data_IF_584734878280
#
_entry.id   IF_584734878280
#
_cell.length_a   1.000
_cell.length_b   1.000
_cell.length_c   1.000
_cell.angle_alpha   90.00
_cell.angle_beta   90.00
_cell.angle_gamma   90.00
#
_symmetry.space_group_name_H-M   'P 1'
#
loop_
_entity.id
_entity.type
_entity.pdbx_description
1 polymer ?
#
# COMPACT_ATOMS: atom_id res chain seq x y z
N UNK A 1 49.91 -26.33 -18.70
CA UNK A 1 49.40 -26.72 -17.31
C UNK A 1 48.40 -25.86 -16.76
N UNK A 2 47.68 -25.61 -16.51
CA UNK A 2 46.89 -24.70 -15.88
C UNK A 2 45.83 -25.60 -14.68
N UNK A 3 45.72 -26.14 -13.81
CA UNK A 3 45.62 -26.18 -12.57
C UNK A 3 45.10 -25.61 -11.32
N UNK A 4 44.54 -24.49 -11.75
CA UNK A 4 44.06 -23.69 -10.49
C UNK A 4 41.88 -23.76 -10.92
N UNK A 5 41.52 -23.39 -9.84
CA UNK A 5 40.31 -23.02 -9.37
C UNK A 5 38.76 -24.01 -9.45
N UNK A 6 39.19 -25.10 -8.90
CA UNK A 6 37.85 -26.18 -8.52
C UNK A 6 37.29 -25.45 -7.26
N UNK A 7 38.62 -25.42 -6.08
CA UNK A 7 38.37 -25.20 -4.83
C UNK A 7 38.11 -23.98 -4.02
N UNK A 8 38.03 -22.78 -5.08
CA UNK A 8 37.70 -21.24 -4.85
C UNK A 8 36.26 -21.23 -5.04
N UNK A 9 35.90 -21.89 -5.91
CA UNK A 9 34.57 -21.60 -6.82
C UNK A 9 33.65 -22.46 -5.41
N UNK A 10 34.09 -23.14 -4.90
CA UNK A 10 32.93 -24.13 -3.85
C UNK A 10 32.59 -23.36 -2.86
N UNK A 11 34.05 -23.02 -2.08
CA UNK A 11 34.49 -21.99 -1.04
C UNK A 11 33.20 -20.37 -1.11
N UNK A 12 33.34 -20.13 -2.23
CA UNK A 12 32.88 -19.17 -2.72
C UNK A 12 30.86 -19.31 -2.71
N UNK A 13 30.55 -20.70 -3.12
CA UNK A 13 29.21 -21.24 -3.47
C UNK A 13 28.04 -20.95 -2.16
N UNK A 14 29.24 -22.19 -0.56
CA UNK A 14 28.86 -21.74 0.37
C UNK A 14 28.59 -20.62 1.58
N UNK A 15 29.27 -19.85 1.05
CA UNK A 15 28.78 -18.14 1.85
C UNK A 15 27.87 -17.60 1.60
N UNK A 16 27.72 -17.74 -0.22
CA UNK A 16 26.05 -17.41 -0.79
C UNK A 16 25.01 -18.04 0.27
N UNK A 17 25.41 -19.37 0.01
CA UNK A 17 23.79 -20.40 0.45
C UNK A 17 24.07 -19.82 1.92
N UNK A 18 24.65 -19.92 2.90
CA UNK A 18 24.32 -19.11 4.16
C UNK A 18 24.30 -17.84 4.39
N UNK A 19 24.87 -16.61 3.57
CA UNK A 19 24.05 -15.62 3.44
C UNK A 19 22.03 -15.66 2.80
N UNK A 20 22.10 -16.64 1.75
CA UNK A 20 20.79 -16.83 1.84
C UNK A 20 19.84 -17.08 2.49
N UNK A 21 20.14 -18.51 3.05
CA UNK A 21 19.56 -18.79 4.35
C UNK A 21 19.20 -17.86 5.64
N UNK A 22 20.26 -16.96 6.05
CA UNK A 22 20.64 -16.10 7.24
C UNK A 22 19.42 -14.90 6.56
N UNK A 23 18.93 -14.50 5.56
CA UNK A 23 17.77 -13.77 4.88
C UNK A 23 16.99 -13.98 4.86
N UNK A 24 16.56 -15.29 4.18
CA UNK A 24 15.12 -16.29 4.40
C UNK A 24 14.72 -16.38 5.78
N UNK A 25 15.71 -16.57 6.52
CA UNK A 25 15.47 -16.62 8.32
C UNK A 25 15.01 -16.18 9.04
N UNK A 26 15.38 -14.88 8.55
CA UNK A 26 15.38 -13.31 9.15
C UNK A 26 14.83 -12.32 8.69
N UNK A 27 14.66 -12.12 7.29
CA UNK A 27 13.76 -11.10 6.49
C UNK A 27 12.86 -11.75 6.03
N UNK A 28 12.19 -12.90 5.36
CA UNK A 28 11.84 -13.37 4.51
C UNK A 28 10.60 -14.71 6.02
N UNK A 29 10.38 -14.00 6.92
CA UNK A 29 10.26 -14.93 8.32
C UNK A 29 8.81 -15.14 8.36
N UNK A 30 8.88 -16.51 7.95
CA UNK A 30 8.01 -17.79 8.16
C UNK A 30 6.90 -18.02 6.84
N UNK A 31 6.80 -19.12 6.42
CA UNK A 31 6.55 -19.89 5.56
C UNK A 31 4.69 -19.46 5.42
N UNK A 32 4.36 -19.80 7.04
CA UNK A 32 2.94 -19.38 7.48
C UNK A 32 2.81 -18.28 8.02
N UNK A 33 1.26 -17.78 8.24
CA UNK A 33 0.71 -16.44 8.98
C UNK A 33 0.77 -16.94 10.37
N UNK A 34 -0.19 -16.33 11.40
CA UNK A 34 -0.34 -16.64 12.89
C UNK A 34 -1.27 -17.49 12.81
N UNK A 35 -2.12 -17.75 11.95
CA UNK A 35 -3.11 -18.77 11.71
C UNK A 35 -2.91 -19.65 11.15
N UNK A 36 -1.64 -20.33 10.46
CA UNK A 36 -0.81 -21.23 9.77
C UNK A 36 -1.24 -21.35 8.27
N UNK A 37 -1.84 -20.05 7.71
CA UNK A 37 -2.40 -19.80 6.32
C UNK A 37 -0.65 -19.98 5.41
N UNK A 38 -0.92 -20.13 4.52
CA UNK A 38 0.16 -20.19 3.41
C UNK A 38 0.98 -19.00 3.60
N UNK A 39 1.80 -18.04 2.85
CA UNK A 39 2.38 -16.87 2.91
C UNK A 39 4.16 -17.29 2.08
N UNK A 40 3.06 -16.43 0.64
CA UNK A 40 4.30 -16.34 0.29
C UNK A 40 5.34 -15.66 0.24
N UNK A 41 6.54 -15.87 -0.22
CA UNK A 41 8.15 -15.54 -0.32
C UNK A 41 8.05 -14.22 -0.01
N UNK A 42 7.42 -13.71 -1.72
CA UNK A 42 7.19 -11.94 -1.84
C UNK A 42 6.03 -11.52 -0.95
N UNK A 43 5.49 -11.85 -0.23
CA UNK A 43 4.53 -10.88 0.13
C UNK A 43 4.95 -10.29 1.20
N UNK A 44 4.47 -8.96 0.93
CA UNK A 44 4.81 -7.66 2.41
C UNK A 44 5.93 -6.78 1.32
N UNK A 45 6.86 -7.89 0.36
CA UNK A 45 8.04 -6.88 0.07
C UNK A 45 8.10 -5.59 -0.29
N UNK A 46 6.85 -5.36 -1.80
CA UNK A 46 6.41 -3.90 -2.07
C UNK A 46 6.30 -2.85 -1.25
N UNK A 47 5.29 -3.49 0.08
CA UNK A 47 5.14 -2.56 1.09
C UNK A 47 6.62 -2.41 1.84
N UNK A 48 7.05 -2.88 2.39
CA UNK A 48 8.32 -3.24 3.41
C UNK A 48 9.14 -1.57 2.28
N UNK A 49 9.27 -2.07 1.40
CA UNK A 49 10.69 -1.14 0.52
C UNK A 49 10.04 0.31 0.57
N UNK A 50 8.95 0.13 -0.27
CA UNK A 50 7.60 1.78 -0.06
C UNK A 50 7.19 2.51 0.92
N UNK A 51 7.07 1.77 1.87
CA UNK A 51 7.19 2.77 3.51
C UNK A 51 8.30 3.15 3.72
N UNK A 52 9.86 2.21 3.70
CA UNK A 52 10.65 3.41 3.66
C UNK A 52 10.90 4.55 2.49
N UNK A 53 10.97 4.22 1.12
CA UNK A 53 10.82 5.27 0.73
C UNK A 53 9.64 6.47 1.07
N UNK A 54 8.10 6.20 0.91
CA UNK A 54 7.56 7.00 1.43
C UNK A 54 7.93 7.78 3.03
N UNK A 55 8.58 7.05 3.89
CA UNK A 55 8.96 7.30 4.90
C UNK A 55 10.02 8.80 4.70
N UNK A 56 10.71 8.63 4.20
CA UNK A 56 12.06 9.78 3.98
C UNK A 56 11.48 10.62 2.65
N UNK A 57 10.73 10.19 1.76
CA UNK A 57 9.72 11.36 1.31
C UNK A 57 9.13 12.52 2.21
N UNK A 58 8.08 11.88 3.29
CA UNK A 58 7.50 12.58 3.99
C UNK A 58 8.18 13.57 5.13
N UNK A 59 9.43 13.02 5.68
CA UNK A 59 10.63 12.97 6.11
C UNK A 59 11.08 14.82 5.32
N UNK A 60 11.50 14.49 4.22
CA UNK A 60 11.77 15.47 3.78
C UNK A 60 11.34 16.68 3.07
N UNK A 61 9.68 16.06 2.68
CA UNK A 61 8.90 17.03 2.51
C UNK A 61 8.40 17.74 4.02
N UNK A 62 8.66 17.55 4.97
CA UNK A 62 8.06 18.26 5.94
C UNK A 62 9.15 18.77 6.30
N UNK A 63 10.15 18.60 6.34
CA UNK A 63 11.62 19.49 6.69
C UNK A 63 11.58 20.38 5.77
N UNK A 64 11.30 20.59 4.18
CA UNK A 64 11.60 21.68 3.27
C UNK A 64 10.23 22.67 3.47
N UNK A 65 8.68 21.89 4.36
CA UNK A 65 7.69 23.08 4.18
C UNK A 65 8.14 23.94 5.92
N UNK A 66 9.44 23.32 6.80
CA UNK A 66 9.64 24.26 7.68
C UNK A 66 10.58 25.01 7.65
N UNK A 67 11.59 24.66 6.75
CA UNK A 67 13.06 25.25 6.64
C UNK A 67 12.80 26.26 5.29
N UNK A 68 12.11 25.93 4.37
CA UNK A 68 12.12 26.92 3.29
C UNK A 68 10.61 27.32 3.16
N UNK A 69 9.63 27.99 4.22
CA UNK A 69 8.69 28.28 3.42
C UNK A 69 7.94 29.16 2.42
N UNK A 70 9.20 29.74 1.75
CA UNK A 70 9.07 31.08 0.79
C UNK A 70 9.53 30.25 -0.56
N UNK A 71 9.95 29.11 -0.43
CA UNK A 71 10.66 28.53 -1.50
C UNK A 71 9.46 27.62 -2.25
N UNK A 72 8.94 27.01 -1.44
CA UNK A 72 7.57 26.36 -1.74
C UNK A 72 6.29 26.97 -2.17
N UNK A 73 5.21 26.70 -2.65
CA UNK A 73 4.18 27.05 -3.45
C UNK A 73 3.28 26.78 -1.78
N UNK A 74 2.51 27.59 -1.54
CA UNK A 74 1.72 27.62 -0.09
C UNK A 74 0.64 26.06 -0.06
N UNK A 75 -0.03 25.58 -1.31
CA UNK A 75 -0.26 24.55 -0.86
C UNK A 75 0.58 22.90 -0.67
N UNK A 76 2.45 23.35 -0.98
CA UNK A 76 2.79 22.26 -0.67
C UNK A 76 2.82 21.28 0.86
N UNK A 77 2.21 21.96 1.83
CA UNK A 77 1.64 20.89 3.28
C UNK A 77 0.84 19.92 2.40
N UNK A 78 -0.03 20.11 1.41
CA UNK A 78 -1.17 18.97 0.68
C UNK A 78 -0.20 17.43 0.26
N UNK A 79 0.94 18.25 -0.40
CA UNK A 79 2.48 17.46 -0.77
C UNK A 79 2.60 16.52 0.69
N UNK A 80 3.03 16.95 1.20
CA UNK A 80 3.38 16.12 2.69
C UNK A 80 2.25 15.46 3.59
N UNK A 81 0.75 15.73 3.49
CA UNK A 81 -0.26 14.89 3.71
C UNK A 81 -0.41 13.60 3.02
N UNK A 82 -0.08 13.41 1.28
CA UNK A 82 -0.41 12.90 0.69
C UNK A 82 0.74 11.96 0.88
N UNK A 83 2.32 12.22 0.84
CA UNK A 83 2.74 11.35 1.28
C UNK A 83 2.97 10.60 2.95
N UNK A 84 2.54 11.42 3.78
CA UNK A 84 2.02 10.45 5.29
C UNK A 84 1.36 9.72 4.68
N UNK A 85 0.34 10.23 3.92
CA UNK A 85 -1.49 8.75 4.27
C UNK A 85 -0.70 7.54 3.28
N UNK A 86 0.06 7.74 1.89
CA UNK A 86 1.26 5.98 1.46
C UNK A 86 1.87 6.14 2.60
N UNK A 87 2.86 6.72 3.29
CA UNK A 87 3.83 5.81 4.03
C UNK A 87 2.58 5.65 5.15
N UNK A 88 1.38 5.60 5.60
CA UNK A 88 1.03 5.30 6.61
C UNK A 88 0.22 3.89 6.50
N UNK A 89 -0.46 3.87 4.96
CA UNK A 89 -0.98 3.00 4.35
C UNK A 89 0.29 1.71 4.06
N UNK A 90 1.14 1.93 3.35
CA UNK A 90 1.94 1.45 3.16
C UNK A 90 3.03 0.40 4.66
N UNK A 91 3.30 1.17 5.77
CA UNK A 91 3.47 0.69 6.25
C UNK A 91 2.42 -0.16 7.36
N UNK A 92 1.43 0.26 7.22
CA UNK A 92 0.15 -0.80 8.02
C UNK A 92 0.49 -2.14 7.19
N UNK A 93 0.36 -1.98 6.44
CA UNK A 93 0.40 -3.53 4.96
C UNK A 93 1.63 -4.44 5.43
N UNK A 94 3.05 -3.48 5.44
CA UNK A 94 4.21 -3.86 5.96
C UNK A 94 4.29 -4.76 7.24
N UNK A 95 3.71 -4.12 8.11
CA UNK A 95 3.45 -4.40 9.61
C UNK A 95 2.68 -5.76 9.43
N UNK A 96 1.50 -5.71 8.60
CA UNK A 96 0.97 -7.01 8.75
C UNK A 96 1.36 -8.14 8.15
N UNK A 97 2.46 -8.14 6.99
CA UNK A 97 3.25 -9.06 6.10
C UNK A 97 4.17 -9.41 6.48
N UNK A 98 5.29 -8.75 6.96
CA UNK A 98 6.32 -8.92 7.51
C UNK A 98 6.57 -8.87 8.75
N UNK A 99 5.89 -8.50 9.51
CA UNK A 99 6.13 -9.09 11.35
C UNK A 99 5.46 -9.82 12.05
N UNK A 100 6.49 -11.10 12.34
CA UNK A 100 6.12 -12.17 12.60
C UNK A 100 4.88 -12.23 14.45
N UNK A 101 4.04 -12.10 14.01
CA UNK A 101 3.24 -11.81 15.07
C UNK A 101 2.92 -13.21 15.56
N UNK A 102 2.59 -13.43 16.97
CA UNK A 102 2.68 -14.36 17.87
C UNK A 102 1.61 -15.20 18.62
N UNK A 103 0.69 -13.90 18.24
CA UNK A 103 -0.72 -14.26 18.63
C UNK A 103 -1.76 -13.59 17.73
N UNK A 104 -2.82 -14.47 17.66
CA UNK A 104 -3.85 -14.29 16.53
C UNK A 104 -4.28 -13.06 16.81
N UNK A 105 -4.53 -12.22 17.85
CA UNK A 105 -5.22 -11.18 18.21
C UNK A 105 -4.00 -9.85 17.47
N UNK A 106 -2.68 -9.92 17.65
CA UNK A 106 -1.67 -9.43 16.79
C UNK A 106 -2.13 -9.01 15.73
N UNK A 107 -1.98 -10.45 14.70
CA UNK A 107 -2.20 -10.38 13.69
C UNK A 107 -3.62 -9.60 12.69
N UNK A 108 -4.62 -9.60 13.65
CA UNK A 108 -5.77 -9.49 13.91
C UNK A 108 -5.95 -8.07 13.20
N UNK A 109 -5.17 -6.43 15.00
CA UNK A 109 -5.49 -5.55 14.90
C UNK A 109 -4.35 -5.21 13.68
N UNK A 110 -3.54 -6.06 13.27
CA UNK A 110 -2.50 -5.45 12.17
C UNK A 110 -3.19 -5.27 11.00
N UNK A 111 -4.18 -6.22 10.77
CA UNK A 111 -5.36 -6.31 9.60
C UNK A 111 -5.79 -5.56 9.47
N UNK A 112 -6.60 -5.19 10.98
CA UNK A 112 -7.56 -4.02 10.90
C UNK A 112 -6.57 -2.55 10.68
N UNK A 113 -5.58 -2.01 11.48
CA UNK A 113 -4.94 -1.21 10.77
C UNK A 113 -4.76 -1.15 9.41
N UNK A 114 -4.16 -2.19 8.56
CA UNK A 114 -4.26 -1.91 7.26
C UNK A 114 -5.45 -1.98 6.62
N UNK A 115 -6.64 -2.46 6.52
CA UNK A 115 -7.89 -1.73 6.06
C UNK A 115 -8.21 -0.71 6.30
N UNK A 116 -7.94 -0.10 7.63
CA UNK A 116 -8.18 1.39 7.60
C UNK A 116 -7.29 2.40 6.98
N UNK A 117 -5.92 1.71 6.96
CA UNK A 117 -5.21 2.66 6.30
C UNK A 117 -5.00 3.07 4.63
N UNK A 118 -6.22 1.84 3.81
CA UNK A 118 -6.10 2.27 2.49
C UNK A 118 -7.25 4.11 2.50
N UNK A 119 -8.29 3.54 3.66
CA UNK A 119 -9.14 4.96 3.38
C UNK A 119 -8.38 6.27 4.12
N UNK A 120 -7.41 6.26 5.01
CA UNK A 120 -6.42 7.15 5.11
C UNK A 120 -5.72 7.92 3.76
N UNK A 121 -5.12 6.83 3.39
CA UNK A 121 -4.27 6.83 1.92
C UNK A 121 -5.09 7.85 0.62
N UNK A 122 -6.37 7.14 0.57
CA UNK A 122 -6.95 7.69 -0.31
C UNK A 122 -7.16 9.24 -0.27
N UNK A 123 -8.29 8.97 1.21
CA UNK A 123 -8.23 10.43 1.50
C UNK A 123 -7.09 11.67 0.98
N UNK A 124 -6.33 11.50 2.08
CA UNK A 124 -4.56 12.55 2.25
C UNK A 124 -4.26 12.56 0.52
N UNK A 125 -4.35 11.93 -0.50
CA UNK A 125 -4.31 11.85 -1.98
C UNK A 125 -5.01 13.06 -2.46
N UNK A 126 -5.80 13.68 -1.81
CA UNK A 126 -7.21 15.13 -2.29
C UNK A 126 -6.12 15.92 -2.28
N UNK A 127 -5.41 16.44 -1.16
CA UNK A 127 -4.98 17.50 -0.67
C UNK A 127 -3.90 18.48 -1.41
N UNK A 128 -3.01 17.87 -1.84
CA UNK A 128 -2.21 18.53 -2.60
C UNK A 128 -2.94 19.59 -4.25
N UNK A 129 -4.52 18.94 -4.02
CA UNK A 129 -5.00 19.60 -5.49
C UNK A 129 -6.25 20.73 -4.75
N UNK A 130 -5.98 20.43 -3.79
CA UNK A 130 -7.13 21.78 -2.72
C UNK A 130 -6.36 23.28 -3.35
N UNK A 131 -6.75 24.00 -3.70
CA UNK A 131 -6.77 24.92 -4.20
C UNK A 131 -7.02 26.12 -3.10
N UNK A 132 -8.60 25.82 -2.35
CA UNK A 132 -8.71 27.34 -1.59
C UNK A 132 -8.83 26.25 -0.28
N UNK A 133 -8.81 27.26 1.00
CA UNK A 133 -9.26 27.02 2.04
C UNK A 133 -10.47 26.07 2.55
N UNK A 134 -11.49 26.25 1.84
CA UNK A 134 -12.97 25.85 1.96
C UNK A 134 -12.74 24.49 1.27
N UNK A 135 -11.91 24.38 -0.11
CA UNK A 135 -11.77 23.27 -0.71
C UNK A 135 -11.30 22.31 0.42
N UNK A 136 -9.76 22.74 0.99
CA UNK A 136 -9.21 21.49 2.10
C UNK A 136 -10.09 21.40 2.95
N UNK A 137 -10.98 22.23 3.70
CA UNK A 137 -11.39 21.95 4.91
C UNK A 137 -13.14 20.76 4.54
N UNK A 138 -13.27 21.43 3.50
CA UNK A 138 -14.51 19.86 2.72
C UNK A 138 -13.52 18.86 2.27
N UNK A 139 -11.82 18.34 1.97
CA UNK A 139 -11.49 17.50 2.37
C UNK A 139 -10.98 16.71 3.33
N UNK A 140 -11.10 17.51 4.28
CA UNK A 140 -11.02 17.08 5.65
C UNK A 140 -12.09 16.40 6.18
N UNK A 141 -13.18 17.15 6.05
CA UNK A 141 -14.05 16.78 6.90
C UNK A 141 -14.52 15.34 5.63
N UNK A 142 -14.93 15.27 5.04
CA UNK A 142 -15.02 13.88 4.11
C UNK A 142 -13.70 12.91 4.60
N UNK A 143 -12.74 13.01 4.10
CA UNK A 143 -11.87 12.06 5.08
C UNK A 143 -11.96 11.76 6.05
N UNK A 144 -12.41 12.56 7.21
CA UNK A 144 -12.31 12.15 8.55
C UNK A 144 -13.49 11.34 9.23
N UNK A 145 -14.40 11.97 8.21
CA UNK A 145 -15.71 10.89 7.84
C UNK A 145 -15.66 9.97 7.44
N UNK A 146 -15.22 9.54 6.43
CA UNK A 146 -15.06 8.35 5.80
C UNK A 146 -14.42 7.23 6.58
N UNK A 147 -12.86 7.94 7.05
CA UNK A 147 -12.14 7.10 7.94
C UNK A 147 -12.50 6.64 9.10
N UNK A 148 -13.70 7.18 10.00
CA UNK A 148 -13.89 6.86 11.28
C UNK A 148 -14.89 6.25 10.76
N UNK A 149 -16.47 6.20 9.58
CA UNK A 149 -17.01 5.00 9.55
C UNK A 149 -16.08 3.85 9.31
N UNK A 150 -14.89 4.09 8.53
CA UNK A 150 -14.33 2.36 7.80
C UNK A 150 -13.56 2.26 9.32
N UNK A 151 -13.24 3.15 10.26
CA UNK A 151 -12.86 2.36 11.93
C UNK A 151 -14.22 1.55 12.33
N UNK A 152 -15.05 2.45 12.57
CA UNK A 152 -16.56 1.46 12.66
C UNK A 152 -16.57 0.35 12.56
N UNK A 153 -16.89 0.03 10.98
CA UNK A 153 -17.47 -1.02 10.28
C UNK A 153 -16.20 -1.95 10.13
N UNK A 154 -14.91 -1.59 10.30
CA UNK A 154 -13.72 -2.35 10.86
C UNK A 154 -13.49 -2.96 12.05
N UNK A 155 -13.74 -2.01 13.07
CA UNK A 155 -14.26 -2.87 14.60
C UNK A 155 -15.50 -3.56 15.19
N UNK A 156 -16.65 -3.49 14.03
CA UNK A 156 -17.94 -4.17 13.91
C UNK A 156 -17.50 -5.27 13.45
N UNK A 157 -16.78 -5.32 11.98
CA UNK A 157 -16.33 -6.55 11.51
C UNK A 157 -15.40 -7.24 12.25
N UNK A 158 -14.87 -7.22 13.22
CA UNK A 158 -13.59 -7.90 14.03
C UNK A 158 -14.45 -8.32 15.61
N UNK A 159 -15.38 -7.48 15.94
CA UNK A 159 -15.98 -7.13 17.29
C UNK A 159 -16.14 -8.81 17.87
N UNK A 160 -15.66 -9.75 18.49
CA UNK A 160 -15.43 -11.01 19.46
C UNK A 160 -14.87 -11.60 18.12
N UNK A 161 -14.16 -11.78 17.32
CA UNK A 161 -13.11 -12.33 16.47
C UNK A 161 -11.77 -12.01 16.66
N UNK A 162 -10.88 -12.89 16.48
CA UNK A 162 -9.36 -12.97 16.15
C UNK A 162 -9.13 -14.23 14.87
N UNK A 163 -8.34 -13.32 13.99
CA UNK A 163 -8.10 -13.98 12.83
C UNK A 163 -8.35 -13.05 11.45
N UNK A 164 -7.13 -13.34 10.44
CA UNK A 164 -7.42 -13.18 8.89
C UNK A 164 -8.42 -13.08 8.03
N UNK A 165 -9.48 -13.23 8.59
CA UNK A 165 -10.48 -13.69 7.79
C UNK A 165 -11.74 -12.87 8.26
N UNK A 166 -12.40 -12.67 7.56
CA UNK A 166 -14.21 -11.48 8.09
C UNK A 166 -14.20 -12.88 8.34
N UNK A 167 -15.49 -12.46 9.72
CA UNK A 167 -16.07 -13.47 10.67
C UNK A 167 -17.41 -13.85 9.79
N UNK A 168 -17.89 -15.28 9.94
CA UNK A 168 -18.95 -15.81 9.68
C UNK A 168 -20.29 -15.26 9.66
N UNK A 169 -20.96 -14.80 8.74
CA UNK A 169 -22.34 -14.10 8.83
C UNK A 169 -22.18 -12.01 9.09
N UNK A 170 -20.56 -11.73 9.00
CA UNK A 170 -20.34 -10.20 8.22
C UNK A 170 -19.44 -10.68 7.03
N UNK A 171 -19.62 -9.19 6.20
CA UNK A 171 -19.72 -8.78 4.92
C UNK A 171 -18.34 -7.39 5.13
N UNK A 172 -17.34 -7.58 4.02
CA UNK A 172 -16.47 -6.60 3.52
C UNK A 172 -16.89 -5.96 2.51
N UNK A 173 -18.12 -5.58 2.08
CA UNK A 173 -19.09 -5.07 1.54
C UNK A 173 -19.41 -3.46 1.45
N UNK A 174 -19.77 -3.40 2.73
CA UNK A 174 -19.85 -2.20 3.56
C UNK A 174 -18.72 -1.37 3.20
N UNK A 175 -17.74 -1.84 4.02
CA UNK A 175 -15.96 -1.54 3.32
C UNK A 175 -15.56 -1.06 2.28
N UNK A 176 -15.45 -1.82 1.51
CA UNK A 176 -15.36 -1.77 0.12
C UNK A 176 -16.26 -0.66 -0.75
N UNK A 177 -17.72 -0.53 -0.80
CA UNK A 177 -18.18 0.39 -1.14
C UNK A 177 -17.76 1.71 -0.81
N UNK A 178 -17.90 1.86 0.58
CA UNK A 178 -17.17 3.06 1.23
C UNK A 178 -15.71 3.57 0.52
N UNK A 179 -15.08 2.64 0.58
CA UNK A 179 -13.84 2.99 0.14
C UNK A 179 -13.54 3.45 -1.24
N UNK A 180 -14.51 2.50 -2.27
CA UNK A 180 -15.23 2.77 -3.87
C UNK A 180 -15.54 4.27 -3.78
N UNK A 181 -16.67 4.78 -3.21
CA UNK A 181 -17.12 6.11 -3.27
C UNK A 181 -15.80 6.83 -2.84
N UNK A 182 -15.65 6.91 -1.65
CA UNK A 182 -13.90 8.06 -0.92
C UNK A 182 -13.35 8.09 -2.74
N UNK A 183 -12.64 7.08 -2.78
CA UNK A 183 -11.64 6.96 -4.36
C UNK A 183 -12.26 7.91 -5.45
N UNK A 184 -13.85 7.92 -5.67
CA UNK A 184 -14.31 8.27 -6.68
C UNK A 184 -14.72 10.04 -6.16
N UNK A 185 -14.83 10.16 -5.02
CA UNK A 185 -14.87 11.61 -4.92
C UNK A 185 -13.58 12.62 -5.11
N UNK A 186 -12.82 11.35 -4.79
CA UNK A 186 -11.08 11.62 -4.68
C UNK A 186 -10.62 11.89 -5.93
N UNK A 187 -10.94 10.92 -7.15
CA UNK A 187 -10.93 11.30 -8.36
C UNK A 187 -11.57 12.61 -9.41
N UNK A 188 -12.66 12.62 -8.79
CA UNK A 188 -13.35 13.56 -9.33
C UNK A 188 -12.64 14.82 -8.72
N UNK A 189 -12.43 15.27 -7.45
CA UNK A 189 -11.80 16.49 -6.69
C UNK A 189 -10.33 16.53 -7.81
N UNK A 190 -9.51 16.11 -8.00
CA UNK A 190 -8.18 15.49 -8.64
C UNK A 190 -8.55 16.06 -10.10
N UNK A 191 -9.27 15.78 -10.66
CA UNK A 191 -9.97 15.88 -12.01
C UNK A 191 -10.06 17.03 -12.13
N UNK A 192 -11.35 17.73 -11.68
CA UNK A 192 -11.94 18.71 -11.67
C UNK A 192 -10.16 20.15 -11.59
N UNK A 193 -9.53 19.63 -10.30
CA UNK A 193 -8.12 20.63 -9.90
C UNK A 193 -6.75 20.36 -11.18
N UNK A 194 -7.24 19.47 -11.96
CA UNK A 194 -6.34 19.21 -12.96
C UNK A 194 -7.05 19.60 -14.54
N UNK A 195 -7.98 20.23 -14.45
CA UNK A 195 -9.05 20.70 -15.34
C UNK A 195 -9.34 19.36 -16.67
N UNK A 196 -9.01 17.98 -16.00
CA UNK A 196 -9.28 16.58 -16.65
C UNK A 196 -8.57 16.48 -17.56
N UNK A 197 -7.60 16.38 -17.59
CA UNK A 197 -6.02 16.10 -18.79
C UNK A 197 -5.84 14.98 -18.55
N UNK A 198 -5.35 14.28 -19.46
CA UNK A 198 -5.04 13.00 -19.42
C UNK A 198 -4.04 12.70 -18.02
N UNK A 199 -3.02 13.47 -17.96
CA UNK A 199 -2.59 13.29 -16.47
C UNK A 199 -3.16 12.42 -14.85
N UNK A 200 -4.53 12.86 -15.27
CA UNK A 200 -5.37 12.84 -14.18
C UNK A 200 -5.93 11.12 -14.39
N UNK A 201 -6.47 10.85 -15.64
CA UNK A 201 -7.35 9.98 -16.36
C UNK A 201 -6.03 8.34 -16.08
N UNK A 202 -5.39 8.30 -16.69
CA UNK A 202 -4.13 7.90 -16.29
C UNK A 202 -3.66 6.90 -15.20
N UNK A 203 -3.17 7.89 -14.04
CA UNK A 203 -3.48 6.62 -12.95
C UNK A 203 -4.88 6.20 -12.36
N UNK A 204 -6.00 7.38 -12.69
CA UNK A 204 -6.98 6.91 -11.93
C UNK A 204 -7.83 5.13 -12.41
N UNK A 205 -7.58 5.44 -14.04
CA UNK A 205 -7.39 3.92 -14.47
C UNK A 205 -6.76 2.63 -13.90
N UNK A 206 -5.39 3.28 -13.89
CA UNK A 206 -4.72 1.94 -13.29
C UNK A 206 -5.37 1.92 -11.68
N UNK A 207 -6.09 2.41 -10.77
CA UNK A 207 -6.30 2.34 -9.84
C UNK A 207 -7.68 1.15 -10.08
N UNK A 208 -8.08 1.47 -11.62
CA UNK A 208 -9.10 0.89 -11.60
C UNK A 208 -8.90 -0.79 -11.98
N UNK A 209 -7.80 -0.13 -12.75
CA UNK A 209 -6.92 -2.04 -12.51
C UNK A 209 -6.85 -2.73 -11.36
N UNK A 210 -5.90 -2.08 -10.53
CA UNK A 210 -5.52 -2.59 -9.02
C UNK A 210 -6.92 -2.91 -8.77
N UNK A 211 -7.71 -2.35 -8.76
CA UNK A 211 -9.53 -2.78 -8.22
C UNK A 211 -9.78 -4.13 -8.69
N UNK A 212 -9.47 -4.27 -9.74
CA UNK A 212 -10.28 -5.42 -10.88
C UNK A 212 -9.19 -6.35 -10.38
N UNK A 213 -7.76 -6.63 -10.09
CA UNK A 213 -7.09 -7.62 -9.71
C UNK A 213 -7.32 -8.08 -8.25
N UNK A 214 -7.93 -7.08 -7.55
CA UNK A 214 -8.03 -7.16 -5.69
C UNK A 214 -9.55 -8.08 -5.86
N UNK A 215 -10.53 -7.77 -6.99
CA UNK A 215 -11.39 -9.05 -6.78
C UNK A 215 -11.34 -10.05 -6.49
N UNK A 216 -10.15 -11.25 -7.44
CA UNK A 216 -10.22 -12.38 -7.00
C UNK A 216 -8.86 -12.82 -5.85
N UNK A 217 -8.21 -11.47 -5.37
CA UNK A 217 -7.62 -11.45 -4.33
C UNK A 217 -8.19 -11.72 -2.83
N UNK A 218 -9.24 -11.19 -2.93
CA UNK A 218 -10.62 -10.77 -1.87
C UNK A 218 -11.59 -11.78 -1.78
N UNK A 219 -12.19 -12.68 -2.95
CA UNK A 219 -12.69 -13.91 -2.89
C UNK A 219 -11.65 -14.85 -2.34
N UNK A 220 -10.81 -15.12 -2.72
CA UNK A 220 -9.49 -15.98 -2.01
C UNK A 220 -9.70 -16.27 -0.89
N UNK A 221 -9.91 -15.47 -0.19
CA UNK A 221 -10.05 -15.41 1.20
C UNK A 221 -8.65 -15.69 2.16
N UNK A 222 -7.47 -14.96 1.31
CA UNK A 222 -6.07 -15.62 1.98
C UNK A 222 -5.61 -17.22 1.20
N UNK A 223 -6.62 -17.53 0.74
CA UNK A 223 -5.70 -18.47 -0.50
C UNK A 223 -5.01 -17.73 -1.48
N UNK A 224 -3.83 -18.20 -2.05
CA UNK A 224 -3.35 -17.40 -2.95
C UNK A 224 -3.39 -18.27 -4.46
N UNK A 225 -4.29 -16.82 -4.92
CA UNK A 225 -4.74 -16.82 -5.92
C UNK A 225 -3.44 -17.14 -7.28
N UNK A 226 -3.49 -18.44 -7.82
CA UNK A 226 -2.00 -18.62 -8.75
C UNK A 226 -2.69 -18.70 -10.23
N UNK A 227 -1.89 -18.08 -10.78
CA UNK A 227 -2.63 -18.05 -12.44
C UNK A 227 -1.20 -18.24 -13.41
N UNK A 228 -0.66 -19.96 -12.61
CA UNK A 228 0.57 -20.46 -13.27
C UNK A 228 0.14 -20.29 -14.76
N UNK A 229 -0.44 -20.58 -15.66
CA UNK A 229 -1.06 -21.44 -17.22
C UNK A 229 -0.88 -19.74 -17.67
N UNK A 230 -1.60 -18.67 -17.25
CA UNK A 230 -1.66 -17.70 -17.86
C UNK A 230 -0.40 -16.48 -17.72
N UNK A 231 -0.03 -16.50 -16.37
CA UNK A 231 1.02 -15.56 -15.77
C UNK A 231 1.88 -16.32 -15.15
N UNK A 232 3.32 -16.50 -16.30
CA UNK A 232 4.60 -17.17 -16.07
C UNK A 232 5.77 -16.96 -15.07
N UNK A 233 5.00 -15.44 -14.44
CA UNK A 233 5.90 -15.70 -13.21
C UNK A 233 4.89 -15.63 -12.04
N UNK A 234 3.65 -15.93 -11.87
CA UNK A 234 2.89 -16.68 -10.72
C UNK A 234 3.30 -18.06 -10.27
N UNK A 235 3.81 -17.92 -9.11
CA UNK A 235 4.26 -19.29 -8.74
C UNK A 235 3.99 -19.74 -7.50
N UNK A 236 2.82 -20.86 -7.35
CA UNK A 236 2.41 -21.03 -5.36
C UNK A 236 3.50 -21.41 -4.29
N UNK A 237 3.78 -20.25 -3.53
CA UNK A 237 4.52 -19.96 -2.20
C UNK A 237 5.97 -18.86 -2.47
N UNK A 238 5.46 -18.34 -3.84
CA UNK A 238 6.51 -17.22 -3.99
C UNK A 238 5.94 -16.13 -4.51
N UNK A 239 5.06 -15.69 -5.35
CA UNK A 239 4.26 -14.49 -5.85
C UNK A 239 2.68 -15.08 -6.64
N UNK A 240 1.71 -14.00 -6.02
CA UNK A 240 0.62 -14.55 -7.19
C UNK A 240 -0.42 -13.18 -7.22
N UNK A 241 -1.71 -13.17 -7.67
CA UNK A 241 -2.00 -12.18 -7.97
C UNK A 241 -2.04 -11.13 -7.37
N UNK A 242 -2.26 -10.97 -6.14
CA UNK A 242 -2.16 -10.37 -4.68
C UNK A 242 -0.54 -9.19 -4.91
N UNK A 243 0.54 -9.80 -5.38
CA UNK A 243 1.41 -9.30 -5.72
C UNK A 243 1.65 -8.16 -6.64
N UNK A 244 0.72 -8.96 -7.85
CA UNK A 244 0.59 -7.81 -9.04
C UNK A 244 -0.41 -6.74 -9.13
N UNK A 245 -1.50 -6.70 -7.91
CA UNK A 245 -2.23 -5.91 -7.33
C UNK A 245 -1.70 -5.12 -7.12
N UNK A 246 -0.61 -5.06 -5.52
CA UNK A 246 0.00 -4.05 -5.02
C UNK A 246 0.87 -3.49 -5.82
N UNK A 247 1.54 -4.31 -6.99
CA UNK A 247 2.66 -3.06 -7.87
C UNK A 247 1.68 -2.65 -9.06
N UNK A 248 0.54 -2.64 -9.50
CA UNK A 248 -0.37 -1.61 -9.72
C UNK A 248 -0.65 -1.02 -9.32
N UNK A 249 -1.32 -1.02 -7.61
CA UNK A 249 -1.63 -0.01 -6.83
C UNK A 249 -0.63 0.57 -6.71
N UNK A 250 0.45 0.96 -6.25
CA UNK A 250 2.17 1.04 -6.29
C UNK A 250 1.88 2.36 -7.66
N UNK A 251 1.82 1.88 -8.96
CA UNK A 251 2.16 2.59 -9.96
C UNK A 251 1.56 3.46 -9.86
N UNK A 252 0.25 3.48 -10.02
CA UNK A 252 -1.01 4.28 -9.64
C UNK A 252 -0.52 5.94 -8.18
N UNK A 253 -0.36 5.46 -7.41
CA UNK A 253 0.49 6.02 -6.29
C UNK A 253 1.53 6.65 -6.95
N UNK A 254 2.30 6.28 -7.70
CA UNK A 254 3.68 6.92 -7.86
C UNK A 254 2.84 7.58 -9.21
N UNK A 255 2.13 7.63 -10.16
CA UNK A 255 1.77 8.51 -10.85
C UNK A 255 1.16 9.28 -10.20
N UNK A 256 0.26 9.37 -9.11
CA UNK A 256 -0.34 10.41 -8.62
C UNK A 256 0.47 11.07 -8.02
N UNK A 257 1.85 10.72 -7.30
CA UNK A 257 2.80 12.01 -6.48
C UNK A 257 3.31 12.87 -7.49
N UNK A 258 3.91 11.78 -8.67
CA UNK A 258 3.74 12.82 -10.01
C UNK A 258 3.22 14.01 -10.25
N UNK A 259 2.09 13.60 -10.43
CA UNK A 259 0.63 14.45 -10.95
C UNK A 259 0.73 15.68 -10.04
N UNK A 260 1.09 15.22 -8.81
CA UNK A 260 0.99 16.35 -7.31
C UNK A 260 2.18 17.26 -7.69
N UNK A 261 2.97 16.93 -7.73
CA UNK A 261 3.93 17.18 -7.75
C UNK A 261 4.64 18.68 -9.33
N UNK A 262 3.94 17.71 -10.54
CA UNK A 262 3.49 19.21 -11.64
C UNK A 262 2.43 19.84 -11.22
N UNK A 263 1.37 19.69 -10.73
CA UNK A 263 0.53 20.49 -10.47
C UNK A 263 0.90 21.57 -9.12
N UNK A 264 1.37 21.05 -8.60
CA UNK A 264 1.89 22.69 -7.16
C UNK A 264 3.18 23.41 -8.36
N UNK A 265 4.31 22.58 -8.78
CA UNK A 265 5.13 23.44 -9.20
C UNK A 265 4.78 23.53 -11.01
N UNK A 266 4.11 23.93 -11.75
CA UNK A 266 3.65 24.09 -12.82
C UNK A 266 2.75 25.41 -12.51
N UNK A 267 2.56 25.86 -11.60
CA UNK A 267 1.70 27.50 -11.83
C UNK A 267 0.86 27.70 -12.59
N UNK A 268 -0.35 27.11 -12.60
CA UNK A 268 -1.43 27.63 -13.54
C UNK A 268 -1.49 29.01 -13.61
#
# INVERSE_FOLDING_TARGET
>A
MVVRTRSAVKKQRDGKAKFGEVLEKHILGRRTYVDGKPKPRYRGVVHGVFTVVFFILAIVSALANFLFPKLLPLPWWGFTALLFGKFFNYCASAVLHLYPFKTLEGGTNALQWDLVGVAVSIGLTTFPFCRTYEEAMTAVSVTVSCVAAQVGIVVWMFSNHSGLDTPYGKSELPRNALMVLQWFDTSVRIGRSTGWGAGWLVPSLTYVLAFVLAGPVTASHMEEPVFEKYLPWHRRGVNSLHEDFHAVLLLADMMMVRLAVITLMGGN
#
